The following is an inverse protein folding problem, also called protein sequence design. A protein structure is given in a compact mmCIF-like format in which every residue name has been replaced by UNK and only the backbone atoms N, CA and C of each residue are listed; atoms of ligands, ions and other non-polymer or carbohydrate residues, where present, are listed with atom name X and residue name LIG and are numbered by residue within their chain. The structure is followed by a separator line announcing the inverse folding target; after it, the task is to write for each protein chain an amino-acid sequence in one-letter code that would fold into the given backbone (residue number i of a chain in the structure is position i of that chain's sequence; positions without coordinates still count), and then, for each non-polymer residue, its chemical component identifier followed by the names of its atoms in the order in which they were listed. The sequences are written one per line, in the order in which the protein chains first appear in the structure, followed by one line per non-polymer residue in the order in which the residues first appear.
data_IF_005026438972
#
_entry.id   IF_005026438972
#
_cell.length_a   1.000
_cell.length_b   1.000
_cell.length_c   1.000
_cell.angle_alpha   90.00
_cell.angle_beta   90.00
_cell.angle_gamma   90.00
#
_symmetry.space_group_name_H-M   'P 1'
#
loop_
_entity.id
_entity.type
_entity.pdbx_description
1 polymer ?
#
# COMPACT_ATOMS: atom_id res chain seq x y z
N UNK A 1 14.38 -24.67 4.03
CA UNK A 1 12.75 -23.40 4.46
C UNK A 1 11.84 -23.24 3.24
N UNK A 2 11.33 -24.12 2.68
CA UNK A 2 10.12 -23.22 1.39
C UNK A 2 9.81 -22.12 1.64
N UNK A 3 10.62 -20.63 1.34
CA UNK A 3 10.04 -19.81 1.16
C UNK A 3 8.50 -19.77 0.46
N UNK A 4 7.31 -19.73 1.14
CA UNK A 4 6.01 -20.01 0.95
C UNK A 4 6.13 -18.53 0.14
N UNK A 5 6.41 -17.83 -0.71
CA UNK A 5 5.78 -16.74 -1.57
C UNK A 5 4.99 -17.02 -1.95
N UNK A 6 4.22 -18.39 -2.45
CA UNK A 6 3.63 -18.63 -3.98
C UNK A 6 2.09 -18.39 -3.02
N UNK A 7 1.61 -18.29 -3.32
CA UNK A 7 -0.72 -17.74 -2.85
C UNK A 7 -0.94 -19.15 -2.88
N UNK A 8 -0.73 -19.82 -4.08
CA UNK A 8 -1.64 -21.41 -4.17
C UNK A 8 -1.14 -22.77 -3.52
N UNK A 9 0.47 -22.41 -2.66
CA UNK A 9 1.08 -22.93 -2.47
C UNK A 9 0.06 -23.28 -0.58
N UNK A 10 -0.09 -25.11 -0.02
CA UNK A 10 -0.90 -25.25 1.05
C UNK A 10 -0.36 -24.44 2.74
N UNK A 11 0.62 -23.84 2.35
CA UNK A 11 1.53 -23.52 3.76
C UNK A 11 1.02 -21.90 3.85
N UNK A 12 0.70 -21.56 2.81
CA UNK A 12 0.71 -19.79 2.27
C UNK A 12 -0.25 -18.94 3.34
N UNK A 13 -1.11 -20.05 3.95
CA UNK A 13 -1.95 -19.39 4.81
C UNK A 13 -2.20 -19.49 6.11
N UNK A 14 -1.15 -19.99 6.34
CA UNK A 14 -0.67 -20.46 7.83
C UNK A 14 0.12 -19.29 8.38
N UNK A 15 -0.53 -19.07 9.53
CA UNK A 15 0.01 -17.90 10.16
C UNK A 15 1.47 -18.01 10.89
N UNK A 16 1.61 -19.05 11.66
CA UNK A 16 2.94 -19.37 12.24
C UNK A 16 3.88 -19.80 11.58
N UNK A 17 3.49 -20.74 9.97
CA UNK A 17 4.89 -20.33 9.21
C UNK A 17 5.28 -19.26 8.65
N UNK A 18 4.19 -18.09 8.66
CA UNK A 18 3.94 -16.72 7.97
C UNK A 18 4.70 -16.27 8.91
N UNK A 19 5.02 -16.21 10.28
CA UNK A 19 5.44 -15.77 11.46
C UNK A 19 7.15 -15.68 11.38
N UNK A 20 7.41 -17.15 11.25
CA UNK A 20 8.59 -17.77 11.34
C UNK A 20 9.52 -16.91 10.04
N UNK A 21 8.67 -16.87 9.29
CA UNK A 21 9.33 -16.57 7.85
C UNK A 21 9.78 -14.89 7.86
N UNK A 22 8.44 -14.37 8.60
CA UNK A 22 8.84 -12.70 9.08
C UNK A 22 10.03 -12.52 9.93
N UNK A 23 10.20 -13.36 11.07
CA UNK A 23 11.25 -13.55 11.99
C UNK A 23 12.38 -13.76 11.27
N UNK A 24 12.90 -15.04 10.50
CA UNK A 24 13.84 -15.19 9.41
C UNK A 24 14.38 -13.85 9.01
N UNK A 25 13.37 -13.45 8.07
CA UNK A 25 13.57 -12.20 6.97
C UNK A 25 13.62 -10.76 8.21
N UNK A 26 13.39 -10.78 8.80
CA UNK A 26 14.02 -9.34 9.94
C UNK A 26 15.14 -9.75 10.74
N UNK A 27 15.51 -11.19 11.03
CA UNK A 27 17.09 -11.20 11.29
C UNK A 27 18.06 -11.01 10.06
N UNK A 28 17.57 -11.46 8.81
CA UNK A 28 18.71 -11.14 7.59
C UNK A 28 18.80 -9.78 7.41
N UNK A 29 17.69 -9.04 7.62
CA UNK A 29 17.74 -7.26 7.46
C UNK A 29 18.34 -6.98 8.36
N UNK A 30 18.18 -6.88 9.28
CA UNK A 30 18.85 -6.37 10.74
C UNK A 30 20.41 -6.49 10.31
N UNK A 31 21.12 -8.14 9.97
CA UNK A 31 22.46 -8.37 9.77
C UNK A 31 22.82 -7.41 8.63
N UNK A 32 22.18 -6.74 7.79
CA UNK A 32 22.78 -6.08 6.21
C UNK A 32 22.23 -4.35 6.57
N UNK A 33 21.37 -4.27 7.07
CA UNK A 33 20.95 -2.82 7.45
C UNK A 33 20.53 -1.92 6.29
N UNK A 34 21.23 -2.47 4.87
CA UNK A 34 21.42 -1.90 3.13
C UNK A 34 20.01 -1.22 3.63
N UNK A 35 19.04 -1.32 3.80
CA UNK A 35 17.52 -0.88 3.01
C UNK A 35 17.24 0.23 4.01
N UNK A 36 17.70 0.83 4.62
CA UNK A 36 17.32 1.99 5.93
C UNK A 36 16.92 3.08 5.45
N UNK A 37 17.62 3.07 4.22
CA UNK A 37 17.24 4.83 3.37
C UNK A 37 16.42 4.53 2.26
N UNK A 38 15.75 3.51 2.38
CA UNK A 38 14.99 2.99 1.00
C UNK A 38 13.27 3.20 1.54
N UNK A 39 12.85 2.88 2.76
CA UNK A 39 11.46 2.66 2.92
C UNK A 39 11.29 2.48 4.71
N UNK A 40 10.63 2.91 4.93
CA UNK A 40 9.89 3.37 6.56
C UNK A 40 10.01 2.15 7.07
N UNK A 41 9.77 1.23 6.70
CA UNK A 41 9.50 -0.46 7.25
C UNK A 41 10.69 -0.80 8.06
N UNK A 42 12.08 -0.37 7.45
CA UNK A 42 13.30 -0.68 7.69
C UNK A 42 13.51 0.04 9.40
N UNK A 43 13.48 1.31 9.38
CA UNK A 43 13.82 1.85 10.57
C UNK A 43 12.97 1.79 11.55
N UNK A 44 11.73 1.45 11.28
CA UNK A 44 10.62 0.48 12.57
C UNK A 44 11.05 -0.50 12.97
N UNK A 45 11.79 -1.65 11.80
CA UNK A 45 12.06 -2.80 12.09
C UNK A 45 13.49 -2.78 13.04
N UNK A 46 14.13 -1.60 12.68
CA UNK A 46 15.77 -1.69 13.20
C UNK A 46 15.96 -1.36 14.61
N UNK A 47 14.46 -0.16 14.73
CA UNK A 47 14.07 0.33 15.93
C UNK A 47 13.90 -0.87 17.27
N UNK A 48 12.90 -1.43 16.64
CA UNK A 48 11.94 -2.52 17.54
C UNK A 48 13.40 -3.35 17.78
N UNK A 49 13.75 -4.31 16.77
CA UNK A 49 15.03 -5.07 17.36
C UNK A 49 15.87 -4.51 18.54
N UNK A 50 16.35 -3.65 17.81
CA UNK A 50 17.29 -2.41 18.78
C UNK A 50 17.39 -2.18 20.26
N UNK A 51 15.46 -2.14 20.52
CA UNK A 51 14.78 -1.86 22.03
C UNK A 51 14.96 -3.70 22.63
N UNK A 52 14.79 -4.38 21.85
CA UNK A 52 15.04 -6.03 22.59
C UNK A 52 16.83 -6.63 22.16
N UNK A 53 17.81 -5.88 22.63
CA UNK A 53 19.07 -6.10 23.10
C UNK A 53 19.44 -6.74 21.31
N UNK A 54 18.66 -6.62 19.83
CA UNK A 54 19.62 -7.21 18.76
C UNK A 54 18.48 -8.95 18.68
N UNK A 55 17.28 -9.16 19.45
CA UNK A 55 17.07 -10.30 19.52
C UNK A 55 15.58 -10.21 18.59
N UNK A 56 15.61 -11.00 17.54
CA UNK A 56 14.75 -10.78 16.34
C UNK A 56 13.60 -11.84 17.10
N UNK A 57 13.71 -12.69 17.37
CA UNK A 57 12.58 -13.67 18.34
C UNK A 57 11.43 -13.32 19.18
N UNK A 58 11.94 -12.08 20.28
CA UNK A 58 11.69 -11.23 21.27
C UNK A 58 10.83 -10.00 20.78
N UNK A 59 10.46 -9.52 19.02
CA UNK A 59 9.72 -9.37 18.61
C UNK A 59 8.39 -9.49 18.80
N UNK A 60 7.41 -8.76 19.34
CA UNK A 60 5.80 -8.78 19.74
C UNK A 60 5.55 -9.07 17.89
N UNK A 61 4.14 -9.78 18.10
CA UNK A 61 3.23 -9.52 16.57
C UNK A 61 2.70 -8.05 16.55
N UNK A 62 2.48 -6.94 17.39
CA UNK A 62 2.56 -5.76 17.31
C UNK A 62 3.26 -4.95 16.18
N UNK A 63 4.89 -5.33 16.85
CA UNK A 63 6.17 -4.76 15.94
C UNK A 63 6.16 -5.46 15.00
N UNK A 64 6.28 -7.14 14.70
CA UNK A 64 6.15 -7.35 13.32
C UNK A 64 5.35 -6.60 12.18
N UNK A 65 4.43 -6.23 12.86
CA UNK A 65 2.54 -5.98 11.98
C UNK A 65 3.27 -4.81 11.60
N UNK A 66 3.51 -3.85 12.52
CA UNK A 66 3.78 -2.38 12.44
C UNK A 66 5.06 -2.27 11.10
N UNK A 67 5.75 -3.05 10.56
CA UNK A 67 6.62 -3.03 9.71
C UNK A 67 6.26 -3.11 8.47
N UNK A 68 5.16 -4.49 8.33
CA UNK A 68 4.57 -4.59 7.85
C UNK A 68 3.31 -3.33 7.03
N UNK A 69 2.73 -2.79 7.71
CA UNK A 69 1.97 -1.60 7.86
C UNK A 69 2.46 -0.54 7.29
N UNK A 70 3.86 -0.23 7.71
CA UNK A 70 4.63 0.83 6.70
C UNK A 70 5.08 0.62 5.15
N UNK A 71 4.92 -0.81 5.14
CA UNK A 71 4.99 -1.29 3.66
C UNK A 71 4.16 -1.06 2.66
N UNK A 72 4.24 0.21 1.82
CA UNK A 72 3.51 0.60 0.73
C UNK A 72 4.19 -0.05 -0.80
N UNK A 73 4.74 -1.72 -0.97
CA UNK A 73 4.95 -1.89 -1.78
C UNK A 73 5.98 -1.31 -3.22
N UNK A 74 6.26 -0.55 -2.71
CA UNK A 74 7.23 0.07 -3.90
C UNK A 74 8.29 -0.83 -4.61
N UNK A 75 9.19 -1.92 -3.63
CA UNK A 75 9.57 -2.78 -4.21
C UNK A 75 11.21 -2.38 -4.34
N UNK A 76 11.55 -1.17 -4.03
CA UNK A 76 12.76 -0.76 -4.06
C UNK A 76 14.07 -1.91 -3.48
N UNK A 77 13.19 -2.14 -1.96
CA UNK A 77 14.34 -2.66 -1.22
C UNK A 77 14.91 -3.68 -2.14
N UNK A 78 13.70 -4.96 -2.87
CA UNK A 78 13.94 -6.26 -3.41
C UNK A 78 15.01 -5.89 -4.63
N UNK A 79 14.80 -4.64 -5.29
CA UNK A 79 15.88 -4.45 -6.56
C UNK A 79 17.33 -4.04 -5.89
N UNK A 80 17.48 -3.52 -4.65
CA UNK A 80 18.59 -3.52 -4.12
C UNK A 80 19.19 -4.46 -3.40
N UNK A 81 18.47 -5.36 -2.68
CA UNK A 81 19.08 -6.33 -1.78
C UNK A 81 19.47 -7.67 -3.04
N UNK A 82 20.80 -8.02 -1.77
CA UNK A 82 22.16 -8.91 -2.69
C UNK A 82 21.42 -10.11 -2.26
N UNK A 83 20.36 -10.66 -1.41
CA UNK A 83 19.64 -11.56 -0.47
C UNK A 83 18.42 -12.06 -1.48
N UNK A 84 18.21 -11.70 -2.27
CA UNK A 84 16.95 -11.76 -3.16
C UNK A 84 17.27 -13.33 -4.53
N UNK A 85 15.91 -14.23 -4.69
CA UNK A 85 16.57 -15.14 -5.91
C UNK A 85 16.92 -15.15 -6.41
N UNK A 86 18.03 -15.56 -7.23
CA UNK A 86 18.50 -17.32 -6.69
C UNK A 86 19.58 -17.73 -5.70
N UNK A 87 19.72 -16.34 -4.92
CA UNK A 87 20.25 -16.47 -3.53
C UNK A 87 20.24 -17.36 -2.65
N UNK A 88 20.63 -18.17 -1.76
CA UNK A 88 21.00 -19.01 -0.79
C UNK A 88 19.75 -18.64 0.34
N UNK A 89 19.67 -17.57 0.71
CA UNK A 89 18.54 -16.77 1.93
C UNK A 89 17.36 -16.58 0.92
N UNK A 90 17.04 -16.58 -0.06
CA UNK A 90 15.57 -16.59 -1.13
C UNK A 90 14.64 -15.06 -0.77
N UNK A 91 15.45 -14.17 -0.40
CA UNK A 91 14.82 -13.09 0.62
C UNK A 91 13.88 -12.22 -0.38
N UNK A 92 12.40 -12.13 -0.35
CA UNK A 92 11.35 -11.89 -1.08
C UNK A 92 11.08 -10.59 0.01
N UNK A 93 11.11 -9.94 0.50
CA UNK A 93 10.05 -8.62 1.84
C UNK A 93 9.38 -8.25 1.33
N UNK A 94 8.99 -7.82 -0.42
CA UNK A 94 7.70 -6.76 -0.63
C UNK A 94 6.45 -8.15 -0.53
N UNK A 95 6.46 -9.49 -1.10
CA UNK A 95 6.03 -10.57 -1.17
C UNK A 95 6.00 -11.51 0.14
N UNK A 96 6.59 -11.40 1.21
CA UNK A 96 6.50 -11.59 2.81
C UNK A 96 5.51 -10.66 2.71
N UNK A 97 5.79 -8.87 3.11
CA UNK A 97 4.41 -8.48 3.33
C UNK A 97 2.83 -8.36 2.56
N UNK A 98 3.12 -8.88 1.28
CA UNK A 98 1.93 -8.87 1.26
C UNK A 98 0.74 -10.22 1.59
N UNK A 99 1.76 -11.67 1.73
CA UNK A 99 1.53 -12.67 2.61
C UNK A 99 1.22 -12.26 3.74
N UNK A 100 1.78 -11.18 4.51
CA UNK A 100 1.09 -11.25 5.85
C UNK A 100 -0.07 -10.28 5.71
N UNK A 101 -0.31 -9.29 5.01
CA UNK A 101 -1.36 -8.71 4.45
C UNK A 101 -2.48 -9.83 4.02
N UNK A 102 -2.43 -10.55 3.57
CA UNK A 102 -3.65 -11.57 2.80
C UNK A 102 -3.83 -12.31 3.94
N UNK A 103 -2.81 -12.96 5.06
CA UNK A 103 -3.13 -13.91 6.48
C UNK A 103 -3.94 -12.83 6.96
N UNK A 104 -3.83 -11.96 7.54
CA UNK A 104 -4.06 -11.08 8.71
C UNK A 104 -5.45 -10.50 8.06
N UNK A 105 -5.92 -10.33 6.71
CA UNK A 105 -6.90 -10.28 6.15
C UNK A 105 -8.14 -10.81 6.84
N UNK A 106 -7.53 -12.33 6.73
CA UNK A 106 -8.82 -12.95 6.89
C UNK A 106 -9.56 -13.02 8.75
N UNK A 107 -8.97 -12.40 9.32
CA UNK A 107 -9.45 -11.95 10.47
C UNK A 107 -10.08 -11.12 11.20
N UNK A 108 -9.73 -9.80 9.55
CA UNK A 108 -10.59 -8.39 9.59
C UNK A 108 -11.96 -8.45 10.02
N UNK A 109 -12.12 -7.65 10.49
CA UNK A 109 -13.76 -7.40 10.72
C UNK A 109 -14.43 -6.46 9.86
N UNK A 110 -15.76 -7.08 9.79
CA UNK A 110 -16.53 -6.50 8.55
C UNK A 110 -16.42 -5.17 7.90
N UNK A 111 -16.22 -4.08 9.17
CA UNK A 111 -16.25 -2.54 8.82
C UNK A 111 -14.65 -2.68 7.82
N UNK A 112 -13.47 -3.05 8.33
CA UNK A 112 -12.44 -2.77 7.78
C UNK A 112 -12.67 -3.32 5.87
N UNK A 113 -13.15 -5.45 5.96
CA UNK A 113 -13.16 -5.65 4.58
C UNK A 113 -14.18 -4.78 3.58
N UNK A 114 -15.19 -4.15 4.32
CA UNK A 114 -16.33 -2.98 3.65
C UNK A 114 -14.95 -1.98 3.00
N UNK A 115 -14.65 -1.68 3.95
CA UNK A 115 -13.92 -0.38 3.67
C UNK A 115 -12.66 -0.65 2.72
N UNK A 116 -11.69 -1.70 3.06
CA UNK A 116 -10.97 -1.73 1.96
C UNK A 116 -11.60 -2.25 0.50
N UNK A 117 -12.46 -2.99 0.55
CA UNK A 117 -13.58 -3.21 -0.84
C UNK A 117 -13.95 -1.98 -1.56
N UNK A 118 -14.18 -1.30 -0.86
CA UNK A 118 -14.40 0.11 -1.79
C UNK A 118 -13.42 1.42 -1.74
N UNK A 119 -12.15 0.64 -1.31
CA UNK A 119 -11.29 1.72 -1.37
C UNK A 119 -10.52 1.23 -2.53
N UNK A 120 -10.54 -0.26 -2.66
CA UNK A 120 -10.09 -1.16 -3.53
C UNK A 120 -10.35 -0.99 -5.21
N UNK A 121 -11.88 -0.56 -5.21
CA UNK A 121 -12.37 -0.29 -6.31
C UNK A 121 -12.40 1.33 -6.27
N UNK A 122 -11.25 2.16 -7.16
CA UNK A 122 -10.66 3.23 -7.17
C UNK A 122 -11.84 4.21 -8.28
N UNK A 123 -11.88 3.66 -9.18
CA UNK A 123 -13.14 3.87 -10.68
C UNK A 123 -14.24 4.09 -10.20
N UNK A 124 -14.95 3.23 -9.23
CA UNK A 124 -16.44 3.11 -9.07
C UNK A 124 -16.21 4.41 -7.93
N UNK A 125 -15.56 4.22 -6.85
CA UNK A 125 -15.16 5.58 -5.93
C UNK A 125 -15.02 7.03 -6.57
N UNK A 126 -14.01 6.66 -7.78
CA UNK A 126 -13.21 8.06 -7.85
C UNK A 126 -14.59 8.84 -9.03
N UNK A 127 -15.11 8.14 -9.55
CA UNK A 127 -16.26 8.58 -10.73
C UNK A 127 -17.67 8.72 -10.05
N UNK A 128 -18.23 8.47 -8.81
CA UNK A 128 -19.04 8.69 -8.00
C UNK A 128 -18.52 10.18 -7.27
N UNK A 129 -17.60 10.21 -6.65
CA UNK A 129 -17.26 11.29 -6.32
C UNK A 129 -16.93 12.57 -6.58
N UNK A 130 -16.38 12.38 -8.13
CA UNK A 130 -16.48 13.37 -9.38
C UNK A 130 -18.06 13.60 -9.67
N UNK A 131 -18.83 12.85 -9.92
CA UNK A 131 -20.26 13.43 -9.79
C UNK A 131 -21.14 14.52 -9.38
N UNK A 132 -20.55 14.08 -7.84
CA UNK A 132 -21.06 14.83 -6.31
C UNK A 132 -19.51 15.48 -5.49
N UNK A 133 -18.88 16.20 -6.68
CA UNK A 133 -17.80 16.47 -5.66
C UNK A 133 -17.67 17.76 -4.92
N UNK A 134 -18.78 18.62 -5.21
CA UNK A 134 -18.59 19.58 -4.42
C UNK A 134 -19.26 19.21 -3.03
N UNK A 135 -20.01 18.08 -2.77
CA UNK A 135 -20.33 17.60 -1.74
C UNK A 135 -19.20 16.52 -1.27
N UNK A 136 -18.60 15.84 -1.73
CA UNK A 136 -17.93 14.78 -1.20
C UNK A 136 -16.77 16.02 -0.81
N UNK A 137 -16.27 16.79 -1.33
CA UNK A 137 -15.17 17.85 -0.66
C UNK A 137 -15.92 18.73 0.45
N UNK A 138 -16.99 19.11 0.48
CA UNK A 138 -17.45 19.39 1.83
C UNK A 138 -17.31 18.64 3.10
N UNK A 139 -17.57 17.72 3.17
CA UNK A 139 -17.47 16.47 3.81
C UNK A 139 -16.00 15.60 4.21
N UNK A 140 -14.86 16.20 2.88
CA UNK A 140 -14.08 14.97 3.24
C UNK A 140 -12.73 16.28 3.21
N UNK A 141 -12.61 17.30 2.68
CA UNK A 141 -11.78 18.72 2.62
C UNK A 141 -11.43 19.02 4.44
N UNK A 142 -11.92 19.29 5.11
CA UNK A 142 -11.21 19.80 6.46
C UNK A 142 -11.30 18.80 7.30
N UNK A 143 -9.51 18.84 7.94
CA UNK A 143 -9.38 17.58 9.18
C UNK A 143 -9.93 17.79 10.52
N UNK A 144 -10.14 16.75 10.85
CA UNK A 144 -10.72 16.80 12.66
C UNK A 144 -12.56 17.25 12.25
N UNK A 145 -12.86 18.01 11.16
CA UNK A 145 -14.25 17.82 11.10
C UNK A 145 -15.32 16.97 11.79
N UNK A 146 -16.58 17.18 12.44
CA UNK A 146 -17.38 16.29 12.35
C UNK A 146 -17.73 15.53 11.75
N UNK A 147 -18.00 16.15 10.39
CA UNK A 147 -18.28 14.81 9.27
C UNK A 147 -17.52 13.99 9.13
N UNK A 148 -15.65 14.65 9.18
CA UNK A 148 -14.38 13.84 9.12
C UNK A 148 -14.66 12.06 10.27
N UNK A 149 -14.93 12.96 11.67
CA UNK A 149 -15.17 12.44 12.76
C UNK A 149 -16.05 11.59 12.50
N UNK A 150 -17.07 11.23 12.07
CA UNK A 150 -18.37 10.18 11.82
C UNK A 150 -17.75 9.42 10.78
N UNK A 151 -17.16 9.75 9.47
CA UNK A 151 -16.18 9.07 8.59
C UNK A 151 -15.17 8.09 9.34
N UNK A 152 -14.46 8.50 9.88
CA UNK A 152 -13.68 7.81 10.67
C UNK A 152 -14.53 6.32 11.83
N UNK A 153 -15.43 6.68 12.11
CA UNK A 153 -15.77 5.73 12.94
C UNK A 153 -16.22 4.78 12.12
N UNK A 154 -16.75 4.91 10.78
CA UNK A 154 -17.79 4.14 10.09
C UNK A 154 -16.51 3.70 9.26
N UNK A 155 -15.34 4.36 8.70
CA UNK A 155 -14.41 3.71 7.40
C UNK A 155 -13.18 3.48 8.42
N UNK A 156 -12.78 3.71 9.50
CA UNK A 156 -11.61 4.04 10.26
C UNK A 156 -10.25 4.91 9.34
N UNK A 157 -10.78 5.71 8.40
CA UNK A 157 -9.77 6.47 7.81
C UNK A 157 -9.19 7.56 8.76
N UNK A 158 -8.66 7.72 9.12
CA UNK A 158 -8.20 9.00 10.29
C UNK A 158 -8.97 9.98 9.79
N UNK A 159 -9.45 10.97 11.16
CA UNK A 159 -10.44 12.18 10.83
C UNK A 159 -9.36 13.10 10.27
N UNK A 160 -7.90 13.01 11.06
CA UNK A 160 -7.13 14.19 10.65
C UNK A 160 -5.75 14.17 8.88
N UNK A 161 -6.48 12.89 8.60
CA UNK A 161 -5.85 12.76 7.33
C UNK A 161 -6.73 14.01 5.86
N UNK A 162 -5.48 14.33 5.48
CA UNK A 162 -5.58 15.36 4.52
C UNK A 162 -5.86 14.64 3.10
N UNK A 163 -7.48 14.67 2.65
CA UNK A 163 -7.70 14.27 1.52
C UNK A 163 -7.93 14.65 0.51
N UNK A 164 -7.13 14.23 -0.76
CA UNK A 164 -6.94 15.39 -2.27
C UNK A 164 -8.53 15.38 -2.31
N UNK A 165 -9.17 16.39 -2.98
CA UNK A 165 -10.31 17.29 -3.44
C UNK A 165 -10.34 16.51 -4.90
N UNK A 166 -11.48 16.05 -4.64
CA UNK A 166 -12.25 15.61 -6.39
C UNK A 166 -12.56 16.26 -6.76
N UNK A 167 -11.95 16.50 -8.79
CA UNK A 167 -12.38 17.21 -9.74
C UNK A 167 -14.12 17.34 -10.34
N UNK A 168 -14.24 18.07 -10.96
CA UNK A 168 -16.38 18.20 -10.21
C UNK A 168 -15.63 17.42 -12.58
N UNK A 169 -14.85 17.29 -12.83
CA UNK A 169 -14.69 16.82 -14.58
C UNK A 169 -13.41 15.81 -14.50
N UNK A 170 -13.82 14.20 -14.73
CA UNK A 170 -12.82 13.51 -15.23
C UNK A 170 -11.25 14.15 -15.86
N UNK A 171 -10.35 13.60 -16.09
CA UNK A 171 -9.27 13.54 -16.96
C UNK A 171 -9.39 13.37 -18.35
N UNK A 172 -10.34 12.19 -18.74
CA UNK A 172 -10.67 11.34 -19.62
C UNK A 172 -12.11 12.19 -20.43
N UNK A 173 -12.69 12.92 -19.55
CA UNK A 173 -14.09 13.33 -20.12
C UNK A 173 -13.43 14.99 -20.70
N UNK A 174 -12.25 15.78 -20.27
CA UNK A 174 -11.47 16.70 -20.12
C UNK A 174 -10.39 16.72 -21.81
N UNK A 175 -9.60 15.50 -21.75
CA UNK A 175 -8.98 15.40 -22.49
C UNK A 175 -9.60 14.84 -23.99
N UNK A 176 -10.92 14.21 -23.97
CA UNK A 176 -11.81 14.62 -25.36
C UNK A 176 -12.14 15.59 -26.05
N UNK A 177 -12.64 16.55 -24.69
CA UNK A 177 -12.85 17.82 -25.42
C UNK A 177 -11.62 18.79 -25.94
N UNK A 178 -10.19 18.54 -25.65
CA UNK A 178 -9.69 19.29 -25.94
C UNK A 178 -9.62 19.32 -27.63
N UNK A 179 -8.53 20.41 -28.15
CA UNK A 179 -8.47 20.38 -29.35
C UNK A 179 -7.51 19.50 -29.80
N UNK A 180 -7.63 19.15 -30.62
CA UNK A 180 -6.67 18.55 -31.34
C UNK A 180 -6.11 18.65 -32.38
N UNK A 181 -4.38 18.64 -32.60
CA UNK A 181 -3.76 19.26 -32.61
C UNK A 181 -3.52 18.42 -34.55
N UNK A 182 -3.33 19.17 -35.16
CA UNK A 182 -2.97 18.80 -36.85
C UNK A 182 -1.79 18.29 -37.08
N UNK A 183 -1.38 17.08 -36.53
CA UNK A 183 -0.30 16.55 -36.93
C UNK A 183 0.65 17.17 -38.94
N UNK A 184 1.24 17.92 -39.14
CA UNK A 184 1.75 17.86 -40.59
C UNK A 184 3.34 16.27 -40.77
N UNK A 185 3.54 16.00 -40.14
CA UNK A 185 3.91 14.67 -39.83
C UNK A 185 4.08 13.87 -38.32
N UNK A 186 3.18 12.78 -38.73
CA UNK A 186 3.28 11.52 -37.74
C UNK A 186 4.60 10.70 -37.68
N UNK A 187 4.79 10.73 -35.91
CA UNK A 187 5.91 10.65 -35.39
C UNK A 187 6.06 9.30 -34.77
N UNK A 188 4.74 8.91 -35.01
CA UNK A 188 4.00 7.81 -33.87
C UNK A 188 3.14 7.87 -33.25
N UNK A 189 2.01 6.70 -32.49
CA UNK A 189 1.16 6.45 -31.64
C UNK A 189 1.24 6.58 -30.07
N UNK A 190 0.83 7.37 -29.57
CA UNK A 190 1.31 7.42 -27.78
C UNK A 190 -0.56 6.72 -27.48
N UNK A 191 -0.33 5.82 -25.98
CA UNK A 191 -1.21 5.73 -25.23
C UNK A 191 -0.86 6.43 -23.86
N UNK A 192 -2.23 7.05 -23.44
CA UNK A 192 -1.95 7.81 -22.73
C UNK A 192 -2.59 7.06 -21.13
N UNK A 193 -1.90 6.84 -20.08
CA UNK A 193 -3.21 6.16 -18.95
C UNK A 193 -2.59 6.99 -17.69
N UNK A 194 -3.72 8.04 -17.87
CA UNK A 194 -3.85 8.61 -16.49
C UNK A 194 -4.06 8.27 -14.98
N UNK A 195 -3.52 7.98 -13.96
CA UNK A 195 -3.57 7.88 -12.83
C UNK A 195 -4.75 8.09 -12.46
N UNK A 196 -5.13 7.43 -11.00
CA UNK A 196 -6.38 7.55 -10.43
C UNK A 196 -6.43 9.36 -9.76
N UNK A 197 -5.52 9.38 -9.35
CA UNK A 197 -5.25 10.89 -8.85
C UNK A 197 -5.10 11.84 -10.15
N UNK A 198 -4.89 11.73 -11.34
CA UNK A 198 -5.28 12.69 -12.65
C UNK A 198 -6.78 12.18 -12.64
N UNK A 199 -7.23 11.33 -13.36
CA UNK A 199 -8.15 11.16 -13.60
C UNK A 199 -9.46 11.53 -12.65
N UNK A 200 -9.29 11.53 -11.61
CA UNK A 200 -10.35 12.06 -10.40
C UNK A 200 -10.18 13.39 -9.96
N UNK A 201 -9.02 14.25 -9.33
CA UNK A 201 -8.94 14.52 -8.74
C UNK A 201 -7.98 16.67 -9.33
N UNK A 202 -6.67 15.86 -10.15
CA UNK A 202 -6.33 16.92 -10.87
C UNK A 202 -6.09 16.85 -12.63
N UNK A 203 -6.95 17.19 -13.16
CA UNK A 203 -7.52 16.63 -14.98
C UNK A 203 -6.74 18.03 -15.23
#
# INVERSE_FOLDING_TARGET
MTTTYDPTHPRYDNEGDMRDELLRVYDLCHGCRLCFNLCPSFPSLFEAIDAHDGDVEALSVAEQDKVVDECYQCKLCYVKCPYVPPHEWELDFPRLMLRNTAVRRKHDGLRAKLTDQALGRTDLVGTLSTMVAPLANAVTQTPGSLPRRVMEKVTGIAAERMLPPYARQRFSTWFKKRVTPTLTRRQGSVTVFPTCLVEYQNP
#
